data_IF_855603945038
#
_entry.id   IF_855603945038
#
_cell.length_a   1.000
_cell.length_b   1.000
_cell.length_c   1.000
_cell.angle_alpha   90.00
_cell.angle_beta   90.00
_cell.angle_gamma   90.00
#
_symmetry.space_group_name_H-M   'P 1'
#
loop_
_entity.id
_entity.type
_entity.pdbx_description
1 polymer ?
#
# COMPACT_ATOMS: atom_id res chain seq x y z
N UNK A 1 -2.68 26.15 -1.56
CA UNK A 1 -2.51 24.39 -1.58
C UNK A 1 -1.87 24.45 -0.18
N UNK A 2 -1.93 23.99 0.96
CA UNK A 2 -1.53 23.37 2.57
C UNK A 2 -0.84 21.99 2.59
N UNK A 3 0.17 22.01 1.85
CA UNK A 3 0.91 20.45 1.92
C UNK A 3 0.63 20.03 3.45
N UNK A 4 0.20 18.38 3.58
CA UNK A 4 -0.23 17.95 5.10
C UNK A 4 1.13 18.07 5.75
N UNK A 5 1.59 17.73 6.24
CA UNK A 5 2.75 18.04 7.57
C UNK A 5 3.90 16.73 7.07
N UNK A 6 5.05 17.36 7.03
CA UNK A 6 5.99 16.65 6.24
C UNK A 6 7.28 15.95 6.97
N UNK A 7 6.88 16.00 8.36
CA UNK A 7 7.70 15.96 9.33
C UNK A 7 7.47 14.58 9.88
N UNK A 8 7.53 13.60 9.44
CA UNK A 8 7.51 12.03 10.11
C UNK A 8 8.49 11.17 9.16
N UNK A 9 9.63 10.30 10.13
CA UNK A 9 11.08 10.37 9.07
C UNK A 9 10.92 9.31 8.13
N UNK A 10 10.78 9.67 7.30
CA UNK A 10 11.49 8.89 6.04
C UNK A 10 12.83 9.88 5.72
N UNK A 11 14.44 9.52 6.05
CA UNK A 11 14.86 10.64 5.23
C UNK A 11 15.38 9.96 4.01
N UNK A 12 14.69 11.24 3.55
CA UNK A 12 15.24 11.59 1.77
C UNK A 12 14.35 11.59 0.47
N UNK A 13 13.29 10.45 0.83
CA UNK A 13 12.06 10.25 0.26
C UNK A 13 10.98 10.60 0.41
N UNK A 14 10.79 12.01 0.17
CA UNK A 14 9.48 12.81 0.52
C UNK A 14 8.40 11.82 0.12
N UNK A 15 6.99 11.50 1.19
CA UNK A 15 6.16 10.58 0.45
C UNK A 15 5.69 11.08 -0.99
N UNK A 16 5.45 12.57 -1.20
CA UNK A 16 5.03 13.00 -2.12
C UNK A 16 6.24 12.75 -3.48
N UNK A 17 7.55 12.33 -3.70
CA UNK A 17 8.09 11.60 -4.49
C UNK A 17 7.42 10.40 -4.61
N UNK A 18 7.30 9.59 -3.79
CA UNK A 18 6.54 8.07 -4.13
C UNK A 18 5.23 7.98 -5.08
N UNK A 19 4.95 9.27 -4.36
CA UNK A 19 3.40 8.98 -5.09
C UNK A 19 3.59 9.51 -6.68
N UNK A 20 4.44 10.65 -7.15
CA UNK A 20 4.39 10.75 -8.17
C UNK A 20 5.07 9.93 -9.64
N UNK A 21 6.09 9.27 -8.46
CA UNK A 21 6.68 8.43 -9.67
C UNK A 21 5.89 7.03 -9.69
N UNK A 22 5.08 6.57 -8.51
CA UNK A 22 3.64 5.71 -9.21
C UNK A 22 2.81 6.46 -9.85
N UNK A 23 2.22 7.40 -9.92
CA UNK A 23 1.47 7.97 -10.02
C UNK A 23 1.70 8.39 -12.07
N UNK A 24 3.45 8.77 -12.60
CA UNK A 24 3.58 8.94 -13.36
C UNK A 24 3.85 7.44 -13.93
N UNK A 25 4.40 6.91 -13.44
CA UNK A 25 4.34 5.30 -13.95
C UNK A 25 3.54 4.45 -14.59
N UNK A 26 2.32 4.52 -13.58
CA UNK A 26 0.74 4.29 -14.31
C UNK A 26 0.61 4.83 -15.36
N UNK A 27 0.52 6.14 -15.15
CA UNK A 27 0.21 7.03 -16.45
C UNK A 27 0.92 6.44 -17.77
N UNK A 28 2.49 6.46 -17.52
CA UNK A 28 3.21 5.89 -18.62
C UNK A 28 2.55 4.34 -19.25
N UNK A 29 2.27 3.48 -18.69
CA UNK A 29 1.86 2.25 -18.75
C UNK A 29 0.70 2.15 -19.07
N UNK A 30 -0.11 2.83 -19.17
CA UNK A 30 -1.66 3.71 -19.39
C UNK A 30 -1.56 3.96 -20.64
N UNK A 31 -0.28 4.88 -21.20
CA UNK A 31 -0.68 5.66 -22.45
C UNK A 31 0.35 4.69 -23.39
N UNK A 32 1.39 3.87 -22.86
CA UNK A 32 2.48 2.70 -23.75
C UNK A 32 2.13 1.68 -24.25
N UNK A 33 1.12 0.93 -23.18
CA UNK A 33 1.07 -0.17 -23.56
C UNK A 33 -0.61 -0.66 -23.64
N UNK A 34 -1.44 -1.68 -24.13
CA UNK A 34 -2.55 -2.20 -24.07
C UNK A 34 -1.98 -3.33 -23.21
N UNK A 35 -3.32 -3.73 -22.04
CA UNK A 35 -2.85 -4.32 -21.06
C UNK A 35 -4.16 -5.28 -21.59
N UNK A 36 -4.83 -6.41 -21.78
CA UNK A 36 -5.14 -7.40 -21.86
C UNK A 36 -5.37 -8.95 -21.26
N UNK A 37 -6.14 -9.51 -20.59
CA UNK A 37 -5.98 -10.88 -20.60
C UNK A 37 -6.42 -11.88 -21.57
N UNK A 38 -5.34 -12.72 -21.15
CA UNK A 38 -5.03 -13.64 -22.49
C UNK A 38 -5.81 -14.62 -22.59
N UNK A 39 -6.19 -14.85 -21.43
CA UNK A 39 -7.89 -16.05 -21.76
C UNK A 39 -9.14 -15.14 -21.96
N UNK A 40 -9.47 -13.98 -21.40
CA UNK A 40 -10.78 -13.72 -21.34
C UNK A 40 -10.92 -12.35 -22.63
N UNK A 41 -9.46 -11.92 -23.17
CA UNK A 41 -9.38 -10.96 -23.81
C UNK A 41 -9.91 -9.67 -23.50
N UNK A 42 -10.05 -9.80 -22.39
CA UNK A 42 -11.00 -8.17 -21.52
C UNK A 42 -9.51 -7.47 -20.96
N UNK A 43 -9.89 -6.27 -21.89
CA UNK A 43 -8.94 -5.16 -21.52
C UNK A 43 -9.34 -4.37 -20.44
N UNK A 44 -7.97 -3.85 -20.25
CA UNK A 44 -7.79 -2.62 -18.54
C UNK A 44 -7.11 -1.98 -18.92
N UNK A 45 -6.74 -0.64 -17.36
CA UNK A 45 -5.99 -0.03 -17.27
C UNK A 45 -5.51 -0.21 -15.78
N UNK A 46 -4.83 0.40 -15.25
CA UNK A 46 -4.10 0.78 -13.84
C UNK A 46 -4.96 1.67 -13.61
N UNK A 47 -5.85 2.11 -12.15
CA UNK A 47 -5.77 3.55 -11.97
C UNK A 47 -5.37 3.42 -10.37
N UNK A 48 -4.53 4.38 -10.36
CA UNK A 48 -3.86 4.73 -9.06
C UNK A 48 -4.60 5.83 -8.16
N UNK A 49 -4.83 5.32 -6.55
CA UNK A 49 -5.67 5.97 -5.52
C UNK A 49 -4.58 6.22 -4.28
N UNK A 50 -4.58 7.28 -3.94
CA UNK A 50 -4.35 7.40 -2.43
C UNK A 50 -5.66 7.77 -1.50
N UNK A 51 -6.33 6.21 -0.49
CA UNK A 51 -7.43 7.19 0.01
C UNK A 51 -7.43 7.51 1.17
N UNK A 52 -6.27 8.12 1.98
CA UNK A 52 -6.07 8.46 2.79
C UNK A 52 -5.26 10.10 3.31
N UNK A 53 -4.58 10.30 1.55
CA UNK A 53 -3.87 11.55 1.88
C UNK A 53 -4.41 12.82 1.76
N UNK A 54 -5.82 13.43 1.73
CA UNK A 54 -6.57 14.54 1.62
C UNK A 54 -7.52 14.27 2.92
N UNK A 55 -7.56 13.81 3.85
CA UNK A 55 -8.59 13.26 4.67
C UNK A 55 -8.53 13.96 5.54
N UNK A 56 -9.46 15.15 5.78
CA UNK A 56 -9.22 15.92 7.12
C UNK A 56 -9.48 15.04 8.39
N UNK A 57 -9.75 13.98 8.82
CA UNK A 57 -9.66 13.38 9.86
C UNK A 57 -8.90 11.78 9.76
N UNK A 58 -8.47 11.61 10.38
CA UNK A 58 -7.53 10.32 10.86
C UNK A 58 -8.55 9.11 10.71
N UNK A 59 -8.52 8.22 9.81
CA UNK A 59 -9.06 7.21 9.48
C UNK A 59 -8.91 5.99 10.65
N UNK A 60 -10.46 5.57 11.12
CA UNK A 60 -9.98 4.28 11.95
C UNK A 60 -9.56 3.08 11.51
N UNK A 61 -8.42 2.43 12.42
CA UNK A 61 -8.11 1.31 11.91
C UNK A 61 -8.70 -0.12 11.19
N UNK A 62 -10.00 0.24 11.70
CA UNK A 62 -11.16 -0.86 11.13
C UNK A 62 -11.23 -0.56 9.61
N UNK A 63 -11.57 1.13 9.01
CA UNK A 63 -11.55 1.37 7.74
C UNK A 63 -10.64 1.27 7.26
N UNK A 64 -9.13 1.01 7.80
CA UNK A 64 -7.62 1.10 7.05
C UNK A 64 -7.61 -0.46 6.74
N UNK A 65 -7.98 -1.66 7.65
CA UNK A 65 -8.27 -2.93 7.41
C UNK A 65 -9.24 -3.11 6.35
N UNK A 66 -10.19 -2.24 6.06
CA UNK A 66 -11.23 -2.79 5.13
C UNK A 66 -10.70 -2.41 3.78
N UNK A 67 -10.03 -1.20 3.63
CA UNK A 67 -8.93 -0.85 2.36
C UNK A 67 -8.45 -1.64 2.17
N UNK A 68 -7.16 -2.45 2.98
CA UNK A 68 -5.98 -3.09 2.94
C UNK A 68 -7.27 -4.96 2.30
N UNK A 69 -8.09 -5.04 3.18
CA UNK A 69 -8.56 -6.38 2.62
C UNK A 69 -9.29 -6.41 0.84
N UNK A 70 -9.28 -5.24 0.39
CA UNK A 70 -9.10 -5.00 -1.04
C UNK A 70 -8.24 -5.88 -1.67
N UNK A 71 -6.89 -5.81 -1.25
CA UNK A 71 -5.56 -6.46 -1.66
C UNK A 71 -6.14 -7.90 -1.83
N UNK A 72 -6.06 -8.15 -3.47
CA UNK A 72 -6.08 -9.46 -4.18
C UNK A 72 -5.20 -9.76 -5.05
N UNK A 73 -3.98 -10.24 -4.41
CA UNK A 73 -3.36 -10.32 -5.63
C UNK A 73 -3.03 -11.64 -6.52
N UNK A 74 -4.16 -11.44 -7.98
CA UNK A 74 -4.45 -12.20 -8.73
C UNK A 74 -5.97 -11.82 -9.30
N UNK A 75 -6.36 -10.17 -8.96
CA UNK A 75 -7.91 -10.15 -9.73
C UNK A 75 -7.72 -8.89 -10.02
N UNK A 76 -7.52 -8.14 -9.18
CA UNK A 76 -8.05 -6.67 -9.12
C UNK A 76 -7.26 -5.39 -8.52
N UNK A 77 -6.90 -5.43 -7.52
CA UNK A 77 -6.68 -4.39 -6.37
C UNK A 77 -4.98 -5.03 -5.91
N UNK A 78 -4.02 -4.02 -5.84
CA UNK A 78 -2.71 -4.38 -5.30
C UNK A 78 -2.56 -2.97 -4.23
N UNK A 79 -2.19 -3.55 -2.74
CA UNK A 79 -2.10 -2.16 -1.71
C UNK A 79 -1.11 -2.47 -1.31
N UNK A 80 -0.18 -1.32 -1.97
CA UNK A 80 1.34 -0.77 -0.94
C UNK A 80 1.26 0.01 0.04
N UNK A 81 1.91 -0.62 1.20
CA UNK A 81 1.89 -0.01 2.26
C UNK A 81 3.20 0.56 3.08
N UNK A 82 2.87 1.56 3.66
CA UNK A 82 4.43 2.11 4.20
C UNK A 82 4.42 1.85 6.15
N UNK A 83 4.94 1.19 6.03
CA UNK A 83 5.12 1.73 7.89
C UNK A 83 6.50 1.27 8.79
N UNK A 84 6.54 1.61 9.99
CA UNK A 84 7.38 1.90 10.67
C UNK A 84 7.35 0.27 11.78
N UNK A 85 8.48 -0.50 12.03
CA UNK A 85 8.60 -1.78 12.65
C UNK A 85 9.34 -1.80 13.82
N UNK A 86 9.29 -2.24 14.71
CA UNK A 86 10.43 -3.09 15.98
C UNK A 86 11.47 -3.65 15.52
N UNK A 87 12.49 -3.17 15.49
CA UNK A 87 13.67 -3.90 14.79
C UNK A 87 13.94 -5.28 16.21
N UNK A 88 13.59 -5.68 17.06
CA UNK A 88 13.73 -6.56 18.53
C UNK A 88 14.67 -5.52 19.20
N UNK A 89 15.69 -4.28 19.47
CA UNK A 89 16.07 -3.70 20.14
C UNK A 89 15.35 -2.63 20.83
N UNK A 90 15.07 -2.29 22.08
CA UNK A 90 14.84 -1.05 22.42
C UNK A 90 15.30 0.40 21.94
N UNK A 91 16.55 -0.19 21.99
CA UNK A 91 17.44 0.90 21.68
C UNK A 91 18.38 1.44 20.58
N UNK A 92 17.67 0.84 19.61
CA UNK A 92 17.64 0.93 18.05
C UNK A 92 16.63 1.44 17.68
N UNK A 93 17.13 2.31 16.40
CA UNK A 93 15.87 3.34 15.93
C UNK A 93 15.04 2.08 15.31
N UNK A 94 13.51 2.67 15.46
CA UNK A 94 12.85 1.51 14.26
C UNK A 94 13.15 1.87 13.45
N UNK A 95 12.91 0.63 12.19
CA UNK A 95 12.62 0.05 11.14
C UNK A 95 11.97 0.61 10.21
N UNK A 96 11.63 1.33 9.07
CA UNK A 96 10.71 1.74 7.83
C UNK A 96 11.05 1.09 6.99
N UNK A 97 9.60 0.49 6.47
CA UNK A 97 9.68 -0.44 5.32
C UNK A 97 8.61 -0.18 4.30
N UNK A 98 8.49 -0.51 3.29
CA UNK A 98 7.30 -0.02 2.07
C UNK A 98 7.37 -1.61 1.55
N UNK A 99 6.11 -2.37 1.34
CA UNK A 99 6.12 -3.48 1.37
C UNK A 99 4.78 -3.54 0.54
N UNK A 100 4.14 -4.78 -0.18
CA UNK A 100 2.94 -4.85 -1.27
C UNK A 100 2.39 -5.88 -0.43
N UNK A 101 1.11 -5.51 0.33
CA UNK A 101 -0.07 -6.63 0.69
C UNK A 101 -0.82 -7.46 -0.40
N UNK A 102 -0.23 -8.79 -0.50
CA UNK A 102 -0.76 -9.41 -1.62
C UNK A 102 -2.20 -10.44 -1.09
N UNK A 103 -2.41 -10.28 -0.37
CA UNK A 103 -4.12 -11.19 0.00
C UNK A 103 -4.05 -10.80 1.59
N UNK A 104 -5.17 -10.37 2.43
CA UNK A 104 -5.82 -10.86 3.66
C UNK A 104 -6.28 -11.63 3.82
N UNK A 105 -5.96 -12.22 5.05
CA UNK A 105 -6.59 -13.48 5.62
C UNK A 105 -6.63 -13.51 6.97
N UNK A 106 -7.50 -14.51 7.42
CA UNK A 106 -7.66 -14.52 9.18
C UNK A 106 -6.39 -14.88 9.73
N UNK A 107 -5.19 -15.48 9.36
CA UNK A 107 -3.89 -15.18 9.73
C UNK A 107 -3.32 -14.03 9.52
N UNK A 108 -3.67 -12.94 8.81
CA UNK A 108 -3.30 -11.56 8.82
C UNK A 108 -2.72 -11.21 7.28
N UNK A 109 -1.97 -9.90 7.17
CA UNK A 109 -1.41 -9.65 5.99
C UNK A 109 -0.64 -10.18 5.33
N UNK A 110 -1.12 -10.54 3.96
CA UNK A 110 0.12 -11.67 3.44
C UNK A 110 1.21 -10.48 2.66
N UNK A 111 2.27 -10.67 2.49
CA UNK A 111 2.86 -9.35 2.18
C UNK A 111 3.97 -10.12 1.18
N UNK A 112 4.00 -9.17 0.07
CA UNK A 112 5.34 -9.33 -0.88
C UNK A 112 6.75 -8.54 -0.70
N UNK A 113 7.65 -8.84 0.11
CA UNK A 113 8.82 -8.47 0.42
C UNK A 113 9.99 -8.63 -0.25
N UNK A 114 11.02 -8.22 -0.64
CA UNK A 114 11.77 -8.46 -1.11
C UNK A 114 13.02 -8.29 -0.63
N UNK A 115 13.45 -8.03 0.69
CA UNK A 115 14.01 -8.05 1.99
C UNK A 115 13.53 -9.07 2.81
N UNK A 116 13.62 -10.68 3.22
CA UNK A 116 13.51 -11.39 4.23
C UNK A 116 12.84 -11.41 5.58
N UNK A 117 11.62 -10.53 5.37
CA UNK A 117 10.58 -10.22 6.55
C UNK A 117 10.02 -11.29 6.64
N UNK A 118 9.25 -10.98 7.65
CA UNK A 118 7.65 -12.22 8.00
C UNK A 118 6.92 -11.55 6.10
N UNK A 119 6.61 -12.74 6.03
CA UNK A 119 5.38 -13.21 4.76
C UNK A 119 4.11 -12.89 5.14
N UNK A 120 3.74 -12.70 6.42
CA UNK A 120 2.45 -12.94 7.16
C UNK A 120 2.78 -11.60 8.07
N UNK A 121 2.26 -10.79 8.14
CA UNK A 121 1.75 -9.88 9.23
C UNK A 121 0.25 -9.83 10.32
N UNK A 122 -0.19 -10.81 11.67
CA UNK A 122 -0.68 -10.74 12.06
C UNK A 122 -1.41 -9.66 12.28
N UNK A 123 -2.27 -9.60 12.06
CA UNK A 123 -3.86 -8.53 12.33
C UNK A 123 -3.91 -7.34 14.20
N UNK A 124 -3.09 -8.74 14.51
CA UNK A 124 -3.44 -8.00 16.58
C UNK A 124 -1.94 -7.86 16.39
N UNK A 125 -0.74 -8.19 15.44
CA UNK A 125 0.82 -7.76 16.14
C UNK A 125 0.53 -5.77 15.07
N UNK A 126 -0.56 -6.10 14.44
CA UNK A 126 -0.58 -4.24 13.81
C UNK A 126 -1.42 -3.32 14.27
N UNK A 127 -0.80 -2.29 14.36
CA UNK A 127 -1.34 -0.50 14.73
C UNK A 127 -1.28 -0.02 13.51
N UNK A 128 -2.28 1.50 13.55
CA UNK A 128 -2.56 2.14 12.12
C UNK A 128 -2.71 3.57 12.94
N UNK A 129 -1.78 4.16 12.32
CA UNK A 129 -1.04 5.77 12.77
C UNK A 129 -1.58 5.91 14.30
N UNK A 130 -0.91 4.62 15.18
CA UNK A 130 -0.20 5.33 16.31
C UNK A 130 0.55 6.03 16.78
N UNK A 131 0.39 7.10 17.36
CA UNK A 131 0.76 7.75 18.07
C UNK A 131 1.96 7.05 19.31
N UNK A 132 2.37 6.12 19.49
CA UNK A 132 3.32 5.22 20.09
C UNK A 132 4.26 4.56 18.91
N UNK A 133 5.34 4.36 19.85
CA UNK A 133 6.34 3.67 18.51
C UNK A 133 6.14 2.30 18.80
N UNK A 134 6.00 1.36 17.60
CA UNK A 134 6.47 0.08 17.82
C UNK A 134 6.92 -0.88 18.87
N UNK A 135 6.40 -1.52 19.22
CA UNK A 135 7.01 -2.73 20.35
C UNK A 135 7.12 -4.17 20.07
N UNK A 136 7.43 -4.84 21.54
CA UNK A 136 7.56 -6.18 21.33
C UNK A 136 6.68 -7.03 20.58
N UNK A 137 4.96 -6.69 21.31
CA UNK A 137 3.82 -6.79 21.41
C UNK A 137 2.95 -6.35 20.48
N UNK A 138 3.38 -5.33 19.62
CA UNK A 138 2.81 -4.61 18.62
C UNK A 138 3.83 -3.91 17.09
N UNK A 139 4.93 -5.01 17.17
CA UNK A 139 5.84 -4.27 15.74
C UNK A 139 5.40 -3.68 14.69
N UNK A 140 4.69 -3.75 14.63
CA UNK A 140 4.18 -3.00 13.18
C UNK A 140 3.02 -1.89 13.35
N UNK A 141 3.64 -0.60 12.91
CA UNK A 141 2.81 0.55 12.89
C UNK A 141 2.31 1.26 11.34
N UNK A 142 1.45 1.12 10.91
CA UNK A 142 1.33 1.43 9.37
C UNK A 142 0.63 2.77 9.29
N UNK A 143 0.96 3.40 8.80
CA UNK A 143 0.91 5.06 8.38
C UNK A 143 -0.26 5.08 7.09
N UNK A 144 -1.71 5.23 7.57
CA UNK A 144 -2.70 5.37 6.65
C UNK A 144 -2.38 6.31 5.19
N UNK A 145 -1.80 7.80 5.98
CA UNK A 145 -1.42 8.21 4.55
C UNK A 145 -0.18 7.31 3.72
N UNK A 146 -0.11 6.82 3.78
CA UNK A 146 1.02 5.64 3.15
C UNK A 146 0.61 4.68 2.65
N UNK A 147 -0.69 4.63 2.26
CA UNK A 147 -1.11 3.27 1.51
C UNK A 147 -1.74 3.94 0.04
N UNK A 148 -1.05 3.35 -0.75
CA UNK A 148 -1.46 3.68 -2.05
C UNK A 148 -2.08 1.69 -2.79
N UNK A 149 -3.16 2.13 -3.92
CA UNK A 149 -3.70 1.44 -4.46
C UNK A 149 -3.64 1.10 -5.74
N UNK A 150 -3.12 0.21 -6.32
CA UNK A 150 -3.73 0.12 -8.05
C UNK A 150 -4.89 -0.84 -8.20
N UNK A 151 -5.39 -0.45 -9.15
CA UNK A 151 -6.35 -1.08 -9.31
C UNK A 151 -6.58 -1.06 -10.59
N UNK A 152 -7.01 -2.82 -11.17
CA UNK A 152 -7.14 -3.17 -12.59
C UNK A 152 -8.76 -2.91 -13.11
N UNK A 153 -9.04 -1.39 -13.79
CA UNK A 153 -10.14 -0.90 -14.50
C UNK A 153 -10.32 -1.62 -15.67
N UNK A 154 -11.43 -2.67 -15.99
CA UNK A 154 -11.56 -2.69 -16.72
C UNK A 154 -12.30 -1.81 -17.87
N UNK A 155 -12.02 -2.20 -19.11
CA UNK A 155 -12.45 -1.50 -20.60
C UNK A 155 -13.42 -2.11 -20.99
N UNK A 156 -13.80 -3.13 -21.12
CA UNK A 156 -14.11 -4.13 -22.21
C UNK A 156 -13.42 -5.07 -22.59
N UNK A 157 -14.34 -5.45 -23.75
CA UNK A 157 -13.87 -6.62 -24.47
C UNK A 157 -12.63 -6.13 -25.64
N UNK A 158 -11.91 -6.86 -25.97
CA UNK A 158 -10.55 -6.51 -27.57
C UNK A 158 -11.64 -6.78 -28.82
N UNK A 159 -12.30 -5.72 -29.31
CA UNK A 159 -13.29 -6.20 -30.85
C UNK A 159 -11.84 -6.25 -31.62
N UNK A 160 -11.60 -7.61 -32.02
CA UNK A 160 -10.86 -8.05 -33.21
C UNK A 160 -11.57 -7.38 -34.55
N UNK A 161 -11.42 -6.77 -34.82
CA UNK A 161 -12.14 -6.26 -36.72
C UNK A 161 -11.50 -7.15 -37.52
#
# INVERSE_FOLDING_TARGET
MQDGNFSKYFDGTKRGTIKNTLSRVIDYFNTEFEFFDDKTQECFQFEFSIPYWLKESSPSRKEVLEYLDLADNGKEYICIVGYDFYTGDPNEPLGGHWSVVRKTSEKGLHMLDSSEEKSIIPLSELTVDSSRNPGPSKPYNFTSADIFIIRKKWLGELVTL
#
